data_IF_597411299889
#
_entry.id   IF_597411299889
#
_cell.length_a   1.000
_cell.length_b   1.000
_cell.length_c   1.000
_cell.angle_alpha   90.00
_cell.angle_beta   90.00
_cell.angle_gamma   90.00
#
_symmetry.space_group_name_H-M   'P 1'
#
loop_
_entity.id
_entity.type
_entity.pdbx_description
1 polymer ?
#
# COMPACT_ATOMS: atom_id res chain seq x y z
N UNK A 1 25.40 -25.50 10.49
CA UNK A 1 25.04 -26.05 12.05
C UNK A 1 24.48 -25.00 13.10
N UNK A 2 25.33 -23.69 13.32
CA UNK A 2 25.50 -22.94 14.07
C UNK A 2 23.72 -21.92 14.35
N UNK A 3 23.34 -22.07 13.13
CA UNK A 3 22.13 -21.41 13.55
C UNK A 3 20.62 -22.16 13.79
N UNK A 4 20.90 -23.54 14.06
CA UNK A 4 19.68 -24.22 14.60
C UNK A 4 19.86 -24.34 15.71
N UNK A 5 20.76 -24.12 16.69
CA UNK A 5 21.02 -24.04 18.06
C UNK A 5 20.42 -22.27 18.15
N UNK A 6 20.82 -21.39 17.79
CA UNK A 6 20.32 -20.03 18.45
C UNK A 6 18.98 -20.04 18.22
N UNK A 7 18.22 -20.77 16.84
CA UNK A 7 16.33 -20.65 17.42
C UNK A 7 15.84 -21.87 18.11
N UNK A 8 16.69 -22.50 18.61
CA UNK A 8 16.00 -23.79 19.49
C UNK A 8 16.71 -22.71 21.41
N UNK A 9 17.71 -22.43 21.72
CA UNK A 9 17.91 -21.59 22.84
C UNK A 9 16.68 -20.18 22.80
N UNK A 10 16.50 -19.51 21.63
CA UNK A 10 16.02 -18.56 21.72
C UNK A 10 14.40 -19.18 22.32
N UNK A 11 13.70 -20.16 21.60
CA UNK A 11 12.12 -20.77 21.99
C UNK A 11 12.17 -20.94 23.13
N UNK A 12 13.09 -21.79 24.30
CA UNK A 12 13.30 -21.75 25.33
C UNK A 12 13.43 -20.90 26.15
N UNK A 13 13.75 -19.71 25.95
CA UNK A 13 13.88 -18.39 26.46
C UNK A 13 12.48 -18.07 26.40
N UNK A 14 11.41 -17.92 25.62
CA UNK A 14 10.26 -17.42 25.13
C UNK A 14 9.18 -17.85 26.04
N UNK A 15 9.58 -19.37 26.41
CA UNK A 15 8.63 -20.32 27.22
C UNK A 15 8.97 -19.51 28.63
N UNK A 16 10.29 -19.45 28.87
CA UNK A 16 10.75 -19.19 30.74
C UNK A 16 10.03 -17.92 31.63
N UNK A 17 9.26 -16.89 30.46
CA UNK A 17 8.51 -15.32 31.26
C UNK A 17 8.16 -15.29 29.77
N UNK A 18 6.72 -15.81 29.57
CA UNK A 18 5.85 -15.17 28.61
C UNK A 18 5.33 -13.64 28.60
N UNK A 19 5.91 -12.71 27.48
CA UNK A 19 5.14 -11.26 27.58
C UNK A 19 3.95 -11.57 27.66
N UNK A 20 2.75 -10.81 28.77
CA UNK A 20 1.34 -11.12 28.34
C UNK A 20 0.62 -9.61 28.02
N UNK A 21 0.33 -9.30 26.59
CA UNK A 21 -0.50 -7.84 26.22
C UNK A 21 -1.84 -8.21 26.75
N UNK A 22 -2.18 -7.07 27.37
CA UNK A 22 -3.54 -6.81 27.76
C UNK A 22 -4.02 -5.62 26.75
N UNK A 23 -5.18 -5.58 25.86
CA UNK A 23 -5.65 -4.92 25.20
C UNK A 23 -7.38 -4.50 24.89
N UNK A 24 -8.03 -3.57 25.01
CA UNK A 24 -9.51 -3.32 24.65
C UNK A 24 -9.30 -3.50 23.23
N UNK A 25 -10.40 -4.58 22.53
CA UNK A 25 -11.00 -4.70 21.53
C UNK A 25 -12.10 -3.66 21.29
N UNK A 26 -11.93 -3.57 19.66
CA UNK A 26 -13.00 -2.14 19.08
C UNK A 26 -15.03 -2.46 19.55
N UNK A 27 -14.93 -3.24 20.34
CA UNK A 27 -16.26 -3.88 21.28
C UNK A 27 -16.43 -3.52 22.97
N UNK A 28 -15.17 -2.98 23.24
CA UNK A 28 -14.65 -2.63 24.93
C UNK A 28 -14.31 -3.68 25.53
N UNK A 29 -14.23 -5.04 24.46
CA UNK A 29 -13.87 -6.22 25.93
C UNK A 29 -12.48 -6.55 25.47
N UNK A 30 -11.92 -6.37 26.95
CA UNK A 30 -10.55 -6.82 27.38
C UNK A 30 -9.95 -8.67 26.71
N UNK A 31 -8.67 -8.21 25.91
CA UNK A 31 -8.36 -9.60 25.27
C UNK A 31 -6.70 -9.89 25.95
N UNK A 32 -6.59 -11.09 26.24
CA UNK A 32 -4.97 -11.12 26.80
C UNK A 32 -4.75 -12.14 25.60
N UNK A 33 -3.13 -11.85 25.02
CA UNK A 33 -2.32 -12.45 24.33
C UNK A 33 -0.93 -12.54 25.22
N UNK A 34 -0.69 -13.91 25.27
CA UNK A 34 0.62 -14.31 25.86
C UNK A 34 1.84 -14.81 25.18
N UNK A 35 2.55 -14.38 24.97
CA UNK A 35 4.27 -14.65 23.98
C UNK A 35 4.20 -16.14 23.74
N UNK A 36 3.70 -16.64 22.52
CA UNK A 36 3.97 -18.08 22.69
C UNK A 36 2.65 -18.99 21.81
N UNK A 37 1.16 -18.02 22.29
CA UNK A 37 0.41 -18.53 21.74
C UNK A 37 0.40 -18.92 20.28
N UNK A 38 0.01 -20.05 19.42
CA UNK A 38 0.37 -20.30 18.07
C UNK A 38 -0.21 -19.02 17.18
N UNK A 39 0.15 -18.71 16.07
CA UNK A 39 0.46 -17.61 14.90
C UNK A 39 -0.82 -17.25 14.61
N UNK A 40 -1.75 -18.43 14.53
CA UNK A 40 -3.18 -18.32 14.45
C UNK A 40 -4.51 -17.78 15.38
N UNK A 41 -3.39 -17.45 16.34
CA UNK A 41 -4.47 -16.20 17.36
C UNK A 41 -4.12 -14.73 17.59
N UNK A 42 -3.08 -14.57 16.93
CA UNK A 42 -2.89 -13.14 16.42
C UNK A 42 -3.17 -12.67 15.07
N UNK A 43 -3.97 -13.64 13.97
CA UNK A 43 -4.12 -13.75 12.92
C UNK A 43 -5.45 -13.35 12.46
N UNK A 44 -6.09 -12.12 12.63
CA UNK A 44 -7.54 -11.95 12.93
C UNK A 44 -7.95 -11.94 11.10
N UNK A 45 -9.14 -13.19 10.97
CA UNK A 45 -9.49 -13.17 9.58
C UNK A 45 -11.13 -12.32 9.69
N UNK A 46 -10.68 -11.36 9.08
CA UNK A 46 -11.62 -9.80 9.23
C UNK A 46 -11.68 -8.97 7.53
N UNK A 47 -12.69 -8.65 7.06
CA UNK A 47 -12.16 -7.55 6.32
C UNK A 47 -11.22 -5.95 6.89
N UNK A 48 -10.36 -6.03 5.68
CA UNK A 48 -9.48 -5.16 6.30
C UNK A 48 -10.00 -3.74 6.23
N UNK A 49 -10.87 -3.40 7.25
CA UNK A 49 -11.10 -1.78 7.56
C UNK A 49 -10.05 -0.85 6.87
N UNK A 50 -9.11 -0.80 7.48
CA UNK A 50 -7.47 -0.47 7.22
C UNK A 50 -7.21 -0.43 5.79
N UNK A 51 -7.63 -1.18 4.91
CA UNK A 51 -7.28 -0.79 3.74
C UNK A 51 -8.12 -0.58 2.20
N UNK A 52 -9.25 -0.52 2.80
CA UNK A 52 -10.37 0.45 2.57
C UNK A 52 -9.77 1.68 1.79
N UNK A 53 -9.61 2.47 2.11
CA UNK A 53 -9.51 4.07 1.39
C UNK A 53 -8.17 3.39 0.32
N UNK A 54 -6.98 2.77 0.48
CA UNK A 54 -6.04 2.52 -0.27
C UNK A 54 -6.52 1.21 -1.28
N UNK A 55 -7.56 0.44 -0.89
CA UNK A 55 -8.59 0.04 -2.60
C UNK A 55 -8.87 1.19 -3.05
N UNK A 56 -9.44 1.70 -2.50
CA UNK A 56 -10.32 3.00 -3.20
C UNK A 56 -9.86 3.85 -4.25
N UNK A 57 -8.48 4.17 -3.32
CA UNK A 57 -7.40 4.78 -4.90
C UNK A 57 -7.11 3.77 -6.00
N UNK A 58 -6.92 2.97 -5.53
CA UNK A 58 -6.23 1.77 -6.58
C UNK A 58 -7.56 1.51 -7.52
N UNK A 59 -8.85 1.53 -7.45
CA UNK A 59 -9.81 1.75 -7.94
C UNK A 59 -10.03 2.69 -9.09
N UNK A 60 -9.40 4.06 -8.29
CA UNK A 60 -9.75 5.30 -8.86
C UNK A 60 -8.66 5.36 -9.89
N UNK A 61 -7.38 5.40 -9.70
CA UNK A 61 -5.84 5.12 -10.45
C UNK A 61 -6.12 4.27 -11.86
N UNK A 62 -6.94 2.91 -11.41
CA UNK A 62 -6.81 1.97 -12.25
C UNK A 62 -7.90 2.46 -13.66
N UNK A 63 -9.16 2.88 -13.21
CA UNK A 63 -10.47 3.60 -13.53
C UNK A 63 -9.44 4.74 -14.58
N UNK A 64 -8.64 5.83 -13.94
CA UNK A 64 -8.35 6.86 -14.70
C UNK A 64 -7.21 6.88 -15.26
N UNK A 65 -6.25 5.96 -14.69
CA UNK A 65 -4.99 6.00 -15.66
C UNK A 65 -4.22 4.40 -16.67
N UNK A 66 -4.92 3.26 -15.56
CA UNK A 66 -4.10 2.20 -16.24
C UNK A 66 -5.15 1.29 -16.49
N UNK A 67 -6.51 1.17 -17.04
CA UNK A 67 -7.58 0.58 -17.72
C UNK A 67 -7.40 0.74 -19.01
N UNK A 68 -6.65 1.88 -19.54
CA UNK A 68 -6.03 2.14 -21.09
C UNK A 68 -4.83 0.99 -21.58
N UNK A 69 -4.02 0.99 -20.47
CA UNK A 69 -2.39 0.26 -20.65
C UNK A 69 -2.81 -1.43 -20.41
N UNK A 70 -4.02 -1.58 -19.63
CA UNK A 70 -4.13 -3.10 -19.56
C UNK A 70 -5.21 -3.67 -20.56
N UNK A 71 -5.83 -2.56 -21.72
CA UNK A 71 -6.36 -3.19 -22.21
C UNK A 71 -5.36 -3.27 -24.14
N UNK A 72 -4.20 -2.37 -24.18
CA UNK A 72 -3.40 -2.42 -24.95
C UNK A 72 -2.25 -3.58 -24.80
N UNK A 73 -1.65 -4.42 -23.42
CA UNK A 73 -0.59 -5.07 -23.46
C UNK A 73 -1.81 -6.46 -23.61
N UNK A 74 -3.10 -6.49 -22.90
CA UNK A 74 -4.30 -7.54 -23.07
C UNK A 74 -4.33 -7.42 -25.05
N UNK A 75 -3.99 -6.91 -25.47
CA UNK A 75 -4.07 -7.06 -27.05
C UNK A 75 -3.51 -7.72 -28.17
N UNK A 76 -1.54 -7.33 -27.35
CA UNK A 76 -0.81 -7.41 -27.24
C UNK A 76 -0.40 -8.87 -27.52
N UNK A 77 -1.06 -9.71 -26.17
CA UNK A 77 -0.89 -11.21 -25.72
C UNK A 77 -2.07 -11.65 -26.56
N UNK A 78 -3.24 -11.51 -26.80
CA UNK A 78 -4.13 -12.00 -27.38
C UNK A 78 -3.25 -12.15 -29.12
N UNK A 79 -3.21 -11.11 -29.61
CA UNK A 79 -2.50 -11.10 -31.36
C UNK A 79 -1.35 -11.56 -31.28
N UNK A 80 -0.61 -12.54 -30.34
CA UNK A 80 0.54 -13.19 -30.33
C UNK A 80 1.74 -12.00 -30.57
N UNK A 81 1.92 -10.96 -30.10
CA UNK A 81 2.78 -10.11 -30.69
C UNK A 81 4.04 -9.97 -28.91
N UNK A 82 3.06 -10.31 -28.09
CA UNK A 82 4.36 -10.54 -27.03
C UNK A 82 3.88 -12.06 -25.97
N UNK A 83 5.27 -12.49 -25.71
CA UNK A 83 5.41 -13.88 -25.33
C UNK A 83 5.86 -13.50 -23.84
N UNK A 84 5.09 -13.86 -22.51
CA UNK A 84 6.12 -13.45 -21.23
C UNK A 84 7.57 -14.45 -21.02
N UNK A 85 7.60 -15.36 -22.19
CA UNK A 85 8.82 -16.23 -21.99
C UNK A 85 10.17 -15.79 -23.04
N UNK A 86 9.76 -15.14 -23.69
CA UNK A 86 10.78 -14.27 -24.42
C UNK A 86 11.00 -13.46 -24.27
N UNK A 87 12.44 -13.09 -23.95
CA UNK A 87 13.59 -11.81 -23.26
C UNK A 87 13.49 -10.74 -24.07
N UNK A 88 13.42 -11.24 -25.10
CA UNK A 88 13.13 -9.41 -26.01
C UNK A 88 11.98 -8.77 -25.98
N UNK A 89 11.13 -9.68 -26.03
CA UNK A 89 9.47 -9.05 -25.44
C UNK A 89 9.62 -8.06 -24.61
N UNK A 90 10.18 -9.11 -23.16
CA UNK A 90 10.14 -8.32 -21.95
C UNK A 90 10.95 -6.99 -22.27
N UNK A 91 12.10 -7.03 -22.82
CA UNK A 91 13.10 -5.94 -22.76
C UNK A 91 12.21 -5.00 -23.50
N UNK A 92 12.15 -5.01 -24.76
CA UNK A 92 10.74 -4.38 -25.71
C UNK A 92 9.99 -3.10 -25.08
N UNK A 93 9.08 -4.68 -23.95
CA UNK A 93 7.69 -4.13 -22.98
C UNK A 93 8.56 -2.62 -21.68
N UNK A 94 9.13 -3.42 -21.37
CA UNK A 94 10.12 -2.19 -20.44
C UNK A 94 10.59 -0.93 -20.87
N UNK A 95 11.44 -1.59 -22.19
CA UNK A 95 12.08 0.27 -22.74
C UNK A 95 11.33 0.89 -23.46
N UNK A 96 10.16 0.26 -24.15
CA UNK A 96 9.37 0.99 -24.88
C UNK A 96 7.79 1.76 -24.16
N UNK A 97 7.55 0.79 -23.56
CA UNK A 97 5.91 1.06 -23.29
C UNK A 97 5.91 1.66 -21.60
N UNK A 98 7.51 0.98 -20.52
CA UNK A 98 7.74 1.70 -19.33
C UNK A 98 7.51 2.81 -19.04
N UNK A 99 8.61 3.92 -20.24
CA UNK A 99 8.66 5.29 -19.83
C UNK A 99 7.31 5.98 -20.33
N UNK A 100 6.38 5.67 -20.98
CA UNK A 100 4.77 5.85 -21.53
C UNK A 100 3.91 6.12 -20.26
N UNK A 101 3.91 4.46 -19.81
CA UNK A 101 3.03 3.93 -17.95
C UNK A 101 3.49 5.02 -17.26
N UNK A 102 5.03 5.22 -17.40
CA UNK A 102 5.33 6.00 -16.35
C UNK A 102 5.04 7.18 -16.47
N UNK A 103 4.58 8.55 -17.76
CA UNK A 103 4.71 9.71 -17.56
C UNK A 103 2.83 9.96 -17.62
N UNK A 104 2.15 8.82 -18.15
CA UNK A 104 1.12 8.74 -17.83
C UNK A 104 0.01 9.08 -16.55
N UNK A 105 1.13 7.82 -15.43
CA UNK A 105 0.98 7.87 -14.29
C UNK A 105 1.26 8.80 -13.20
N UNK A 106 2.37 9.84 -14.04
CA UNK A 106 2.99 10.61 -13.15
C UNK A 106 1.81 11.93 -13.44
N UNK A 107 1.42 11.93 -14.86
CA UNK A 107 0.13 12.90 -15.33
C UNK A 107 -1.08 12.56 -14.15
N UNK A 108 -1.12 11.53 -14.01
CA UNK A 108 -2.63 11.50 -13.38
C UNK A 108 -2.47 11.63 -11.49
N UNK A 109 -1.05 11.71 -11.41
CA UNK A 109 -1.18 12.18 -10.21
C UNK A 109 -0.83 13.52 -9.52
N UNK A 110 -0.73 14.18 -10.86
CA UNK A 110 -0.19 15.89 -10.83
C UNK A 110 -1.74 16.36 -10.86
N UNK A 111 -2.57 15.70 -11.45
CA UNK A 111 -4.17 16.44 -12.07
C UNK A 111 -4.58 15.62 -10.79
N UNK A 112 -4.68 14.45 -10.56
CA UNK A 112 -5.21 14.64 -9.19
C UNK A 112 -5.07 15.27 -7.76
N UNK A 113 -3.35 15.41 -7.71
CA UNK A 113 -3.46 16.72 -6.45
C UNK A 113 -3.53 17.86 -6.67
N UNK A 114 -4.26 17.92 -7.79
CA UNK A 114 -5.29 19.46 -8.42
C UNK A 114 -6.55 19.64 -7.75
N UNK A 115 -6.85 18.54 -7.46
CA UNK A 115 -8.51 18.50 -6.92
C UNK A 115 -8.56 18.81 -5.85
N UNK A 116 -9.34 19.83 -5.37
CA UNK A 116 -9.70 20.44 -4.02
C UNK A 116 -10.59 19.28 -3.05
N UNK A 117 -9.55 18.65 -2.00
CA UNK A 117 -10.14 18.19 -0.97
C UNK A 117 -11.50 18.97 -0.14
N UNK A 118 -12.51 18.89 -0.52
CA UNK A 118 -13.88 19.07 0.18
C UNK A 118 -13.59 19.19 1.52
N UNK A 119 -13.88 20.68 2.18
CA UNK A 119 -14.27 20.33 3.95
C UNK A 119 -15.13 19.25 3.88
N UNK A 120 -14.80 18.22 4.84
CA UNK A 120 -16.14 17.48 5.46
C UNK A 120 -16.61 17.66 6.95
N UNK A 121 -17.98 17.11 7.25
CA UNK A 121 -18.73 17.69 8.42
C UNK A 121 -18.18 16.72 9.42
N UNK A 122 -18.07 17.38 10.55
CA UNK A 122 -17.81 16.23 11.78
C UNK A 122 -16.09 16.08 11.74
N UNK A 123 -15.11 16.50 10.76
CA UNK A 123 -13.73 15.65 10.50
C UNK A 123 -13.21 17.34 10.38
N UNK A 124 -12.86 18.15 12.11
CA UNK A 124 -12.07 19.29 11.45
C UNK A 124 -10.38 18.48 11.74
N UNK A 125 -10.29 18.17 12.12
CA UNK A 125 -8.57 17.24 11.74
C UNK A 125 -8.05 17.38 10.55
N UNK A 126 -9.19 17.00 9.16
CA UNK A 126 -8.92 16.72 8.22
C UNK A 126 -8.68 17.82 7.02
N UNK A 127 -7.44 18.35 6.18
CA UNK A 127 -6.91 19.16 6.27
C UNK A 127 -7.97 19.43 4.25
N UNK A 128 -8.20 20.47 4.45
CA UNK A 128 -9.30 20.72 3.77
C UNK A 128 -9.14 21.70 2.31
N UNK A 129 -8.91 21.57 0.97
CA UNK A 129 -8.08 22.63 0.12
C UNK A 129 -7.58 21.98 -1.16
N UNK A 130 -6.72 22.50 -1.77
CA UNK A 130 -5.75 22.03 -3.33
C UNK A 130 -4.67 21.36 -2.23
N UNK A 131 -4.56 19.74 -2.34
CA UNK A 131 -3.15 19.24 -2.03
C UNK A 131 -1.55 19.56 -2.30
N UNK A 132 -1.71 20.16 -3.59
CA UNK A 132 -0.77 20.65 -4.15
C UNK A 132 -0.35 21.66 -3.66
N UNK A 133 -1.33 22.98 -3.42
CA UNK A 133 -0.75 24.37 -2.59
C UNK A 133 -0.83 24.19 -1.41
N UNK A 134 -1.01 22.79 -0.51
CA UNK A 134 -1.02 23.16 0.76
C UNK A 134 0.49 22.26 1.12
N UNK A 135 0.80 21.29 -0.13
CA UNK A 135 2.22 21.43 0.12
C UNK A 135 3.25 22.25 -0.31
N UNK A 136 3.19 23.22 -1.38
CA UNK A 136 3.44 24.22 -1.51
C UNK A 136 3.59 25.45 -0.52
N UNK A 137 3.05 25.47 0.31
CA UNK A 137 2.83 26.58 1.70
C UNK A 137 3.33 25.85 2.53
N UNK A 138 3.81 24.55 2.95
CA UNK A 138 4.18 24.02 4.17
C UNK A 138 6.21 23.94 3.87
N UNK A 139 6.83 23.66 2.20
CA UNK A 139 8.01 23.76 2.11
C UNK A 139 8.60 25.26 2.05
N UNK A 140 7.75 26.13 1.60
CA UNK A 140 8.17 27.76 1.66
C UNK A 140 8.27 28.32 2.96
N UNK A 141 8.00 27.63 4.09
CA UNK A 141 7.63 28.23 4.94
C UNK A 141 9.26 27.78 6.07
N UNK A 142 9.45 26.34 5.51
CA UNK A 142 10.68 25.83 6.09
C UNK A 142 11.61 26.20 5.22
N UNK A 143 11.75 26.89 4.18
CA UNK A 143 13.26 27.23 3.38
C UNK A 143 13.94 28.75 4.38
N UNK A 144 12.90 29.57 4.69
CA UNK A 144 13.03 31.16 4.82
C UNK A 144 13.14 31.33 6.57
N UNK A 145 13.26 30.10 7.24
CA UNK A 145 13.76 30.12 8.75
C UNK A 145 15.19 29.69 9.07
#
# INVERSE_FOLDING_TARGET
MAQATLAAANATLAAANPITVTYEDRNGNDRTFTQGDRIRSCHHYGTSTRNVRIESWWLLLRKGAVQYWMRVFGSLVDAGHFSKEDLADQIAMYAVYGPEVRRDLANYVGVSNTRVIRKQRNREHVVSGIPADQWAATWKLRLTG
#
